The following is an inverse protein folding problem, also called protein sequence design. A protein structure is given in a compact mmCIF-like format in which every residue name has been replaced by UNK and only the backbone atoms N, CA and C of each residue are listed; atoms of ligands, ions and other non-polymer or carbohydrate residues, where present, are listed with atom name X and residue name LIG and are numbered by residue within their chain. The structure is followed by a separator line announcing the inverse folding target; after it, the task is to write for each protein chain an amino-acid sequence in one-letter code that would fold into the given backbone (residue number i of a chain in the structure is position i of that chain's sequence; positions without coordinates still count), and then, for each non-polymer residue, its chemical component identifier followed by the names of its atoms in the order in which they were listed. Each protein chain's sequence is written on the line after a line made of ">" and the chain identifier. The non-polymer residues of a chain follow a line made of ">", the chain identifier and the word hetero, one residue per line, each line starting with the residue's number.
data_IF_063581400936
#
_entry.id   IF_063581400936
#
_cell.length_a   1.000
_cell.length_b   1.000
_cell.length_c   1.000
_cell.angle_alpha   90.00
_cell.angle_beta   90.00
_cell.angle_gamma   90.00
#
_symmetry.space_group_name_H-M   'P 1'
#
loop_
_entity.id
_entity.type
_entity.pdbx_description
1 polymer ?
#
# COMPACT_ATOMS: atom_id res chain seq x y z
N UNK A 1 43.19 -3.67 15.70
CA UNK A 1 42.88 -4.60 15.04
C UNK A 1 41.83 -4.44 14.58
N UNK A 2 41.16 -3.95 13.40
CA UNK A 2 39.66 -3.61 13.31
C UNK A 2 39.43 -5.08 12.81
N UNK A 3 38.63 -5.86 13.09
CA UNK A 3 37.76 -6.63 12.46
C UNK A 3 36.59 -6.50 11.50
N UNK A 4 36.66 -6.02 10.27
CA UNK A 4 35.72 -5.86 9.56
C UNK A 4 35.29 -7.26 9.70
N UNK A 5 33.11 -6.43 9.87
CA UNK A 5 32.00 -7.47 10.24
C UNK A 5 32.28 -8.52 8.28
N UNK A 6 32.30 -9.68 8.91
CA UNK A 6 32.26 -10.65 7.73
C UNK A 6 30.38 -10.26 7.61
N UNK A 7 30.13 -9.85 6.27
CA UNK A 7 28.44 -9.99 6.17
C UNK A 7 28.71 -11.49 5.08
N UNK A 8 28.00 -12.01 5.89
CA UNK A 8 27.51 -13.14 5.06
C UNK A 8 26.64 -13.26 4.55
N UNK A 9 26.99 -13.21 3.13
CA UNK A 9 26.09 -13.18 1.72
C UNK A 9 25.28 -14.56 1.48
N UNK A 10 24.10 -14.07 1.81
CA UNK A 10 23.17 -15.02 1.67
C UNK A 10 22.47 -15.35 0.43
N UNK A 11 22.59 -16.24 -0.10
CA UNK A 11 22.33 -16.43 -1.55
C UNK A 11 21.09 -16.97 -1.68
N UNK A 12 20.37 -15.99 -1.69
CA UNK A 12 19.08 -15.68 -1.99
C UNK A 12 18.10 -16.10 -3.24
N UNK A 13 17.81 -17.23 -3.68
CA UNK A 13 17.17 -17.91 -4.72
C UNK A 13 16.38 -16.91 -5.71
N UNK A 14 16.26 -17.50 -7.06
CA UNK A 14 15.55 -16.15 -7.81
C UNK A 14 14.03 -16.82 -7.66
N UNK A 15 13.85 -17.80 -7.37
CA UNK A 15 12.45 -18.38 -7.38
C UNK A 15 11.50 -17.59 -5.75
N UNK A 16 12.48 -17.53 -5.19
CA UNK A 16 12.26 -16.84 -3.44
C UNK A 16 11.76 -15.21 -3.88
N UNK A 17 12.84 -15.09 -4.55
CA UNK A 17 12.55 -13.53 -4.86
C UNK A 17 11.33 -12.82 -6.24
N UNK A 18 10.91 -14.16 -6.82
CA UNK A 18 9.50 -13.76 -7.52
C UNK A 18 8.27 -13.63 -6.60
N UNK A 19 8.81 -14.99 -5.70
CA UNK A 19 7.44 -15.09 -4.64
C UNK A 19 6.94 -13.75 -3.84
N UNK A 20 8.24 -12.88 -2.98
CA UNK A 20 8.33 -11.92 -2.22
C UNK A 20 7.62 -10.68 -3.54
N UNK A 21 8.34 -10.84 -5.00
CA UNK A 21 7.83 -9.48 -5.68
C UNK A 21 6.22 -10.11 -6.06
N UNK A 22 5.78 -10.78 -5.70
CA UNK A 22 4.40 -11.49 -6.50
C UNK A 22 3.28 -11.11 -4.81
N UNK A 23 3.77 -11.04 -3.85
CA UNK A 23 3.41 -10.64 -2.69
C UNK A 23 3.33 -9.60 -2.64
N UNK A 24 4.26 -8.46 -2.95
CA UNK A 24 4.11 -7.00 -3.68
C UNK A 24 3.19 -6.52 -4.08
N UNK A 25 3.28 -7.11 -4.74
CA UNK A 25 2.02 -6.92 -5.99
C UNK A 25 0.56 -6.98 -5.38
N UNK A 26 0.40 -8.32 -4.57
CA UNK A 26 -0.91 -8.50 -3.62
C UNK A 26 -0.96 -7.26 -2.75
N UNK A 27 0.15 -7.03 -2.04
CA UNK A 27 0.09 -6.12 -1.46
C UNK A 27 -0.44 -5.18 -1.94
N UNK A 28 0.04 -4.63 -3.27
CA UNK A 28 -0.71 -2.98 -3.66
C UNK A 28 -1.46 -2.75 -4.24
N UNK A 29 -1.84 -4.21 -4.84
CA UNK A 29 -3.69 -4.75 -5.48
C UNK A 29 -4.51 -4.60 -4.33
N UNK A 30 -4.15 -4.87 -2.97
CA UNK A 30 -4.88 -4.95 -2.07
C UNK A 30 -5.17 -3.91 -1.63
N UNK A 31 -4.91 -2.96 -1.68
CA UNK A 31 -4.40 -1.46 -0.90
C UNK A 31 -4.93 -0.50 -2.05
N UNK A 32 -5.23 -0.90 -3.49
CA UNK A 32 -5.94 0.22 -4.65
C UNK A 32 -7.56 -0.68 -4.01
N UNK A 33 -7.45 -2.04 -3.61
CA UNK A 33 -8.77 -2.01 -3.79
C UNK A 33 -9.73 -1.28 -2.38
N UNK A 34 -8.69 -1.22 -1.65
CA UNK A 34 -9.17 -0.31 -0.19
C UNK A 34 -9.81 0.87 -0.52
N UNK A 35 -8.91 1.79 -1.47
CA UNK A 35 -8.88 3.22 -1.71
C UNK A 35 -10.24 3.05 -2.70
N UNK A 36 -10.38 2.43 -3.63
CA UNK A 36 -11.27 2.40 -4.33
C UNK A 36 -13.15 1.94 -3.47
N UNK A 37 -12.86 1.38 -2.39
CA UNK A 37 -14.09 0.84 -1.93
C UNK A 37 -14.57 2.28 -1.30
N UNK A 38 -13.57 3.31 -0.70
CA UNK A 38 -13.53 4.36 0.03
C UNK A 38 -14.41 5.81 -0.65
N UNK A 39 -13.38 5.45 -1.87
CA UNK A 39 -14.31 6.20 -3.33
C UNK A 39 -15.77 6.17 -3.29
N UNK A 40 -16.38 4.72 -3.27
CA UNK A 40 -17.66 4.23 -3.99
C UNK A 40 -18.58 4.80 -2.53
N UNK A 41 -17.96 4.53 -1.07
CA UNK A 41 -18.47 4.53 -0.17
C UNK A 41 -18.98 6.37 -0.15
N UNK A 42 -17.85 6.64 -0.50
CA UNK A 42 -18.13 8.46 -0.86
C UNK A 42 -19.53 8.75 -1.77
N UNK A 43 -19.36 8.03 -2.85
CA UNK A 43 -20.19 8.19 -3.37
C UNK A 43 -21.23 8.02 -3.53
N UNK A 44 -21.63 7.09 -2.19
CA UNK A 44 -23.33 6.41 -2.02
C UNK A 44 -23.63 7.67 -0.97
N UNK A 45 -22.60 8.09 0.03
CA UNK A 45 -22.90 9.02 1.16
C UNK A 45 -23.49 10.25 0.94
N UNK A 46 -22.73 10.69 -0.29
CA UNK A 46 -23.01 11.83 -0.91
C UNK A 46 -24.25 12.14 -1.88
N UNK A 47 -24.72 10.36 -2.21
CA UNK A 47 -26.36 10.16 -2.34
C UNK A 47 -27.44 10.28 -1.76
N UNK A 48 -27.35 9.16 -0.37
CA UNK A 48 -27.45 9.67 1.04
C UNK A 48 -28.15 10.72 1.63
N UNK A 49 -27.03 11.50 1.72
CA UNK A 49 -27.18 12.72 2.76
C UNK A 49 -27.31 14.01 1.73
N UNK A 50 -27.13 14.01 0.70
CA UNK A 50 -27.61 15.01 -0.40
C UNK A 50 -26.27 15.96 0.10
N UNK A 51 -26.01 17.18 -0.81
CA UNK A 51 -25.17 18.32 -0.81
C UNK A 51 -24.05 17.59 -1.81
N UNK A 52 -22.87 18.24 -1.20
CA UNK A 52 -21.63 18.28 -2.45
C UNK A 52 -20.79 17.41 -2.07
N UNK A 53 -20.33 16.52 -3.16
CA UNK A 53 -19.11 15.04 -2.45
C UNK A 53 -17.84 15.29 -1.90
N UNK A 54 -17.40 17.02 -1.46
CA UNK A 54 -16.79 17.17 -0.32
C UNK A 54 -16.89 17.31 1.24
N UNK A 55 -18.52 17.28 1.28
CA UNK A 55 -18.97 17.59 2.49
C UNK A 55 -19.02 16.34 3.35
N UNK A 56 -19.19 15.25 2.63
CA UNK A 56 -19.64 13.56 3.22
C UNK A 56 -19.29 13.66 4.55
N UNK A 57 -17.73 14.08 4.50
CA UNK A 57 -16.88 13.77 5.84
C UNK A 57 -17.38 14.31 6.75
N UNK A 58 -17.97 15.31 6.89
CA UNK A 58 -18.79 16.52 7.77
C UNK A 58 -19.89 15.97 8.06
N UNK A 59 -20.67 15.64 7.22
CA UNK A 59 -22.50 14.29 7.68
C UNK A 59 -21.55 13.04 8.33
N UNK A 60 -20.75 12.70 8.54
CA UNK A 60 -20.50 11.29 9.36
C UNK A 60 -20.41 12.02 10.85
N UNK A 61 -20.49 10.61 11.57
CA UNK A 61 -20.06 10.89 13.02
C UNK A 61 -18.66 11.31 13.08
N UNK A 62 -17.84 11.53 14.37
CA UNK A 62 -16.65 11.94 14.54
C UNK A 62 -15.85 10.97 14.27
N UNK A 63 -16.27 9.73 14.67
CA UNK A 63 -15.55 8.29 15.03
C UNK A 63 -15.39 7.52 13.93
N UNK A 64 -16.64 7.60 12.86
CA UNK A 64 -16.43 7.13 11.36
C UNK A 64 -15.88 8.21 10.68
N UNK A 65 -15.49 9.28 10.96
CA UNK A 65 -14.55 10.48 10.37
C UNK A 65 -13.18 9.81 10.66
N UNK A 66 -12.64 10.24 11.89
CA UNK A 66 -11.04 9.43 11.90
C UNK A 66 -11.01 8.12 11.59
N UNK A 67 -11.92 6.96 11.69
CA UNK A 67 -11.82 6.12 10.92
C UNK A 67 -10.97 5.81 9.42
N UNK A 68 -12.26 6.71 8.74
CA UNK A 68 -11.97 6.59 7.31
C UNK A 68 -10.72 7.14 7.22
N UNK A 69 -10.44 8.48 7.64
CA UNK A 69 -9.05 8.94 7.32
C UNK A 69 -7.65 8.39 8.04
N UNK A 70 -8.01 7.52 8.94
CA UNK A 70 -6.90 6.49 8.96
C UNK A 70 -6.86 5.34 7.98
N UNK A 71 -7.58 4.67 7.60
CA UNK A 71 -7.92 3.71 6.76
C UNK A 71 -7.13 4.18 5.20
N UNK A 72 -7.40 5.04 4.47
CA UNK A 72 -7.03 6.14 3.34
C UNK A 72 -5.86 6.37 3.98
N UNK A 73 -5.29 6.73 4.53
CA UNK A 73 -3.90 6.80 4.70
C UNK A 73 -2.47 5.56 5.18
N UNK A 74 -3.37 4.47 5.89
CA UNK A 74 -2.50 2.84 5.89
C UNK A 74 -2.75 2.49 4.73
N UNK A 75 -3.95 2.63 3.90
CA UNK A 75 -3.97 2.41 2.12
C UNK A 75 -3.29 2.93 1.30
N UNK A 76 -2.83 3.93 1.39
CA UNK A 76 -1.99 4.87 0.76
C UNK A 76 -0.82 4.49 0.99
N UNK A 77 -0.38 4.62 2.25
CA UNK A 77 1.09 4.51 2.22
C UNK A 77 1.39 2.75 1.90
N UNK A 78 0.77 1.83 2.33
CA UNK A 78 1.09 0.52 1.98
C UNK A 78 1.08 0.52 0.01
N UNK A 79 0.00 1.22 -0.39
CA UNK A 79 0.21 0.91 -1.91
C UNK A 79 1.55 1.38 -2.26
N UNK A 80 2.00 2.91 -1.98
CA UNK A 80 3.10 3.52 -2.50
C UNK A 80 4.46 2.45 -1.58
N UNK A 81 4.56 1.90 -0.97
CA UNK A 81 5.46 1.61 -0.36
C UNK A 81 5.29 0.07 -0.51
N UNK A 82 4.42 -0.41 -1.19
CA UNK A 82 4.84 -1.81 -2.05
C UNK A 82 5.05 -1.84 -3.17
N UNK A 83 4.59 -0.85 -3.93
CA UNK A 83 4.96 -0.65 -5.26
C UNK A 83 6.86 0.02 -5.50
N UNK A 84 6.95 0.96 -4.33
CA UNK A 84 8.55 1.27 -4.12
C UNK A 84 9.46 -0.46 -3.85
N UNK A 85 9.02 -1.23 -3.07
CA UNK A 85 9.46 -2.58 -2.53
C UNK A 85 9.56 -3.38 -3.98
N UNK A 86 8.43 -3.43 -4.57
CA UNK A 86 8.54 -4.32 -5.57
C UNK A 86 9.34 -3.92 -6.96
N UNK A 87 9.04 -2.44 -7.17
CA UNK A 87 10.21 -1.74 -8.51
C UNK A 87 12.05 -2.10 -8.09
N UNK A 88 11.86 -1.72 -6.84
CA UNK A 88 13.45 -1.84 -6.45
C UNK A 88 13.86 -3.20 -6.63
N UNK A 89 13.22 -4.27 -6.02
CA UNK A 89 13.46 -5.61 -6.17
C UNK A 89 13.76 -5.87 -7.50
N UNK A 90 12.91 -5.34 -8.04
CA UNK A 90 12.86 -5.86 -9.86
C UNK A 90 14.20 -5.29 -10.54
N UNK A 91 14.52 -4.44 -10.23
CA UNK A 91 16.16 -3.30 -10.74
C UNK A 91 17.02 -4.33 -9.88
N UNK A 92 16.82 -4.84 -8.50
CA UNK A 92 17.84 -5.69 -8.37
C UNK A 92 18.04 -6.87 -9.39
N UNK A 93 17.03 -7.49 -9.55
CA UNK A 93 17.01 -9.24 -10.37
C UNK A 93 17.77 -8.79 -11.69
N UNK A 94 17.52 -7.58 -12.13
CA UNK A 94 17.99 -7.25 -13.58
C UNK A 94 19.34 -7.08 -13.40
N UNK A 95 19.58 -6.08 -12.82
CA UNK A 95 20.70 -5.56 -12.17
C UNK A 95 22.41 -7.16 -12.14
N UNK A 96 21.35 -7.86 -11.49
CA UNK A 96 22.16 -8.96 -11.15
C UNK A 96 22.21 -10.54 -11.80
N UNK A 97 21.81 -10.61 -12.96
CA UNK A 97 21.30 -11.36 -14.33
C UNK A 97 22.05 -11.14 -15.51
#
# INVERSE_FOLDING_TARGET
>A
MDATPEVETVAVDADELDGVADNLLDIECNAEEIVEALTRLRAEATIAFGGRGYEWRAKLPPDLRDLIDEIEALAGETQSDANYAWRRLRKLQRDSG
#
